data_IF_245103390352
#
_entry.id   IF_245103390352
#
_cell.length_a   1.000
_cell.length_b   1.000
_cell.length_c   1.000
_cell.angle_alpha   90.00
_cell.angle_beta   90.00
_cell.angle_gamma   90.00
#
_symmetry.space_group_name_H-M   'P 1'
#
loop_
_entity.id
_entity.type
_entity.pdbx_description
1 polymer ?
#
# COMPACT_ATOMS: atom_id res chain seq x y z
N UNK A 1 -19.49 -2.33 7.75
CA UNK A 1 -18.95 -1.28 6.38
C UNK A 1 -19.54 -1.86 5.00
N UNK A 2 -20.60 -1.77 4.22
CA UNK A 2 -20.71 -2.07 3.30
C UNK A 2 -20.33 -1.98 2.00
N UNK A 3 -20.08 -3.54 1.10
CA UNK A 3 -19.20 -3.42 -0.01
C UNK A 3 -18.63 -2.53 -0.92
N UNK A 4 -20.27 -2.03 -1.29
CA UNK A 4 -20.59 -0.37 -2.19
C UNK A 4 -19.68 0.26 -1.32
N UNK A 5 -19.69 0.58 -0.11
CA UNK A 5 -19.07 2.01 0.14
C UNK A 5 -17.20 1.91 0.94
N UNK A 6 -17.31 0.44 0.65
CA UNK A 6 -15.75 0.26 1.22
C UNK A 6 -14.92 0.73 -0.80
N UNK A 7 -15.60 0.15 -1.79
CA UNK A 7 -15.18 0.36 -3.68
C UNK A 7 -15.54 1.63 -3.54
N UNK A 8 -16.30 2.94 -2.83
CA UNK A 8 -16.18 4.09 -2.71
C UNK A 8 -14.90 4.84 -2.60
N UNK A 9 -14.81 3.97 -1.27
CA UNK A 9 -13.61 5.00 -0.18
C UNK A 9 -12.26 4.51 -0.73
N UNK A 10 -12.25 3.25 -1.80
CA UNK A 10 -11.07 2.78 -2.12
C UNK A 10 -10.49 3.78 -3.40
N UNK A 11 -11.47 4.27 -4.06
CA UNK A 11 -11.10 5.17 -5.11
C UNK A 11 -11.82 6.65 -4.60
N UNK A 12 -12.10 6.88 -3.44
CA UNK A 12 -12.14 8.32 -2.72
C UNK A 12 -10.56 8.29 -2.30
N UNK A 13 -10.05 7.60 -1.92
CA UNK A 13 -8.42 7.39 -0.79
C UNK A 13 -7.44 7.35 -2.28
N UNK A 14 -7.85 6.92 -3.41
CA UNK A 14 -6.58 6.90 -4.58
C UNK A 14 -6.88 8.35 -5.16
N UNK A 15 -7.95 8.80 -5.40
CA UNK A 15 -8.24 10.44 -5.64
C UNK A 15 -7.26 11.71 -4.90
N UNK A 16 -8.00 11.42 -3.51
CA UNK A 16 -7.46 12.41 -2.55
C UNK A 16 -6.38 12.43 -2.31
N UNK A 17 -5.86 10.98 -2.16
CA UNK A 17 -3.98 10.61 -2.04
C UNK A 17 -3.36 11.31 -3.07
N UNK A 18 -3.86 10.97 -4.31
CA UNK A 18 -3.02 11.70 -5.21
C UNK A 18 -3.21 13.08 -5.92
N UNK A 19 -4.13 13.78 -5.78
CA UNK A 19 -4.22 15.07 -5.24
C UNK A 19 -3.15 15.92 -3.84
N UNK A 20 -3.42 14.99 -2.67
CA UNK A 20 -2.73 15.66 -1.96
C UNK A 20 -0.80 15.08 -1.65
N UNK A 21 -0.78 14.10 -2.59
CA UNK A 21 0.58 13.75 -2.96
C UNK A 21 1.70 14.89 -3.76
N UNK A 22 0.56 15.20 -4.64
CA UNK A 22 1.00 15.74 -5.69
C UNK A 22 0.96 17.28 -5.33
N UNK A 23 0.27 17.89 -4.29
CA UNK A 23 0.15 19.20 -3.97
C UNK A 23 1.43 18.88 -3.00
N UNK A 24 1.73 18.30 -1.86
CA UNK A 24 3.32 18.48 -0.88
C UNK A 24 4.10 18.68 -2.32
N UNK A 25 4.59 17.30 -3.42
CA UNK A 25 5.30 17.22 -4.02
C UNK A 25 5.81 18.35 -4.74
N UNK A 26 5.13 19.08 -5.10
CA UNK A 26 5.05 20.65 -5.70
C UNK A 26 5.46 21.70 -5.26
N UNK A 27 4.47 22.02 -4.03
CA UNK A 27 4.59 22.91 -3.02
C UNK A 27 6.34 22.60 -2.38
N UNK A 28 6.28 21.14 -2.27
CA UNK A 28 8.24 21.00 -1.68
C UNK A 28 9.31 21.12 -2.73
N UNK A 29 8.96 21.71 -3.89
CA UNK A 29 10.09 21.71 -5.07
C UNK A 29 10.51 23.41 -4.74
N UNK A 30 9.52 24.31 -4.48
CA UNK A 30 9.71 25.86 -4.27
C UNK A 30 10.65 25.84 -3.24
N UNK A 31 11.20 27.15 -2.98
CA UNK A 31 12.20 27.60 -2.76
C UNK A 31 11.60 27.96 -1.09
N UNK A 32 11.76 27.72 -0.14
CA UNK A 32 10.79 27.80 1.19
C UNK A 32 12.18 27.23 2.22
N UNK A 33 12.02 28.14 3.05
CA UNK A 33 12.17 27.87 4.53
C UNK A 33 12.40 26.24 5.01
N UNK A 34 13.73 25.86 5.36
CA UNK A 34 13.84 24.31 5.98
C UNK A 34 12.88 23.61 6.92
N UNK A 35 12.31 24.59 7.73
CA UNK A 35 11.18 24.19 8.67
C UNK A 35 9.95 23.66 8.16
N UNK A 36 9.27 24.94 6.99
CA UNK A 36 8.42 24.48 6.11
C UNK A 36 8.32 23.12 4.97
N UNK A 37 9.35 23.02 4.80
CA UNK A 37 9.67 21.56 3.99
C UNK A 37 9.59 20.64 4.67
N UNK A 38 10.34 20.39 5.91
CA UNK A 38 10.34 19.44 6.98
C UNK A 38 8.57 19.05 7.36
N UNK A 39 7.91 20.20 7.81
CA UNK A 39 6.28 20.30 8.40
C UNK A 39 5.99 19.80 7.11
N UNK A 40 5.78 20.26 5.56
CA UNK A 40 5.14 19.24 4.39
C UNK A 40 5.38 18.13 3.97
N UNK A 41 6.89 17.40 4.96
CA UNK A 41 7.05 15.97 4.43
C UNK A 41 6.87 15.44 5.55
N UNK A 42 6.47 15.64 6.84
CA UNK A 42 5.86 15.24 7.70
C UNK A 42 4.32 14.96 7.27
N UNK A 43 3.23 16.13 6.88
CA UNK A 43 2.09 16.30 6.69
C UNK A 43 1.72 15.20 5.24
N UNK A 44 2.62 15.11 4.76
CA UNK A 44 2.72 13.98 3.22
C UNK A 44 3.07 12.76 3.96
N UNK A 45 3.71 12.69 4.70
CA UNK A 45 3.94 11.01 5.45
C UNK A 45 2.98 10.61 6.46
N UNK A 46 2.19 11.76 7.17
CA UNK A 46 1.14 11.45 7.67
C UNK A 46 -0.12 11.09 6.80
N UNK A 47 -0.42 11.77 5.74
CA UNK A 47 -1.75 11.45 4.96
C UNK A 47 -1.40 10.42 4.19
N UNK A 48 -0.12 9.82 4.16
CA UNK A 48 -0.03 8.86 3.45
C UNK A 48 -0.08 7.52 4.11
N UNK A 49 0.12 7.72 5.55
CA UNK A 49 -0.30 6.99 6.50
C UNK A 49 -1.94 6.22 6.69
N UNK A 50 -2.03 7.42 6.42
CA UNK A 50 -4.16 6.80 6.54
C UNK A 50 -4.03 6.71 4.98
N UNK A 51 -3.67 6.80 4.31
CA UNK A 51 -4.03 6.30 2.59
C UNK A 51 -4.23 4.60 3.09
N UNK A 52 -2.50 4.20 3.64
CA UNK A 52 -2.45 2.99 3.41
C UNK A 52 -3.07 1.97 4.47
N UNK A 53 -3.60 2.84 5.80
CA UNK A 53 -4.36 1.96 6.63
C UNK A 53 -5.93 2.23 5.79
N UNK A 54 -6.59 3.22 5.35
CA UNK A 54 -7.93 3.01 4.88
C UNK A 54 -7.85 2.29 3.63
N UNK A 55 -6.81 2.14 2.61
CA UNK A 55 -6.89 1.31 1.74
C UNK A 55 -7.09 -0.16 2.22
N UNK A 56 -6.16 -0.69 2.86
CA UNK A 56 -5.75 -2.25 3.54
C UNK A 56 -7.20 -2.82 3.75
N UNK A 57 -7.54 -1.70 5.02
CA UNK A 57 -9.21 -1.61 5.59
C UNK A 57 -10.46 -2.04 4.43
N UNK A 58 -10.25 -1.61 3.36
CA UNK A 58 -11.23 -0.78 2.25
C UNK A 58 -11.35 -2.55 1.41
N UNK A 59 -9.91 -3.11 1.09
CA UNK A 59 -9.33 -3.93 0.79
C UNK A 59 -9.73 -5.15 0.98
N UNK A 60 -9.36 -5.08 2.48
CA UNK A 60 -9.99 -6.12 3.11
C UNK A 60 -11.71 -6.81 3.69
N UNK A 61 -12.41 -5.31 3.56
CA UNK A 61 -13.48 -5.05 3.40
C UNK A 61 -14.43 -6.20 2.05
N UNK A 62 -13.32 -5.55 1.39
CA UNK A 62 -14.29 -5.67 -0.01
C UNK A 62 -13.93 -7.31 -0.36
N UNK A 63 -12.93 -7.84 0.01
CA UNK A 63 -12.38 -8.98 -0.55
C UNK A 63 -13.12 -10.54 0.95
N UNK A 64 -13.36 -9.65 2.21
CA UNK A 64 -13.55 -11.11 3.20
C UNK A 64 -14.32 -10.45 3.91
N UNK A 65 -15.71 -10.04 3.38
CA UNK A 65 -16.94 -9.16 4.27
C UNK A 65 -17.29 -10.26 5.22
N UNK A 66 -16.94 -11.26 5.66
CA UNK A 66 -17.19 -12.65 6.87
C UNK A 66 -15.98 -11.63 8.20
N UNK A 67 -15.02 -11.28 7.90
CA UNK A 67 -13.92 -10.62 8.89
C UNK A 67 -14.04 -9.67 8.68
N UNK A 68 -14.46 -8.63 10.31
CA UNK A 68 -14.36 -7.64 10.27
C UNK A 68 -12.80 -7.05 10.62
N UNK A 69 -12.37 -5.95 9.53
CA UNK A 69 -10.94 -5.59 9.85
C UNK A 69 -10.79 -5.07 11.02
N UNK A 70 -9.60 -5.44 11.52
CA UNK A 70 -9.15 -4.10 12.90
C UNK A 70 -8.09 -2.97 12.08
N UNK A 71 -8.43 -2.17 12.04
CA UNK A 71 -7.43 -0.68 12.28
C UNK A 71 -6.15 -0.92 12.96
N UNK A 72 -6.02 -0.92 14.27
CA UNK A 72 -5.33 -0.90 15.00
C UNK A 72 -3.97 -1.54 14.68
N UNK A 73 -3.65 -2.57 14.58
CA UNK A 73 -2.81 -3.71 14.18
C UNK A 73 -2.69 -3.17 12.24
N UNK A 74 -3.21 -2.45 11.76
CA UNK A 74 -3.15 -2.10 10.04
C UNK A 74 -1.96 -0.90 10.88
N UNK A 75 -2.71 0.02 11.29
CA UNK A 75 -2.13 1.07 11.49
C UNK A 75 -0.51 1.28 12.38
N UNK A 76 -0.41 0.21 13.57
CA UNK A 76 0.71 -0.24 14.07
C UNK A 76 1.47 -0.78 12.87
N UNK A 77 1.73 -1.63 11.43
CA UNK A 77 2.18 -1.90 11.01
C UNK A 77 2.78 -1.07 9.44
N UNK A 78 1.46 -0.50 9.11
CA UNK A 78 1.64 0.41 8.04
C UNK A 78 3.12 2.09 8.98
N UNK A 79 2.56 2.35 10.10
CA UNK A 79 3.71 2.94 10.31
C UNK A 79 5.38 2.63 10.62
N UNK A 80 5.38 1.09 11.16
CA UNK A 80 6.40 0.45 10.47
C UNK A 80 7.03 0.42 9.43
N UNK A 81 6.16 -0.14 8.69
CA UNK A 81 6.65 -0.35 6.83
C UNK A 81 6.64 1.12 6.54
N UNK A 82 6.23 2.30 7.01
CA UNK A 82 6.54 3.69 6.06
C UNK A 82 8.01 4.56 7.12
N UNK A 83 8.26 3.79 8.25
CA UNK A 83 9.36 4.13 8.56
C UNK A 83 10.38 3.40 7.59
N UNK A 84 10.46 2.15 7.50
CA UNK A 84 10.99 1.27 7.28
C UNK A 84 11.24 2.23 5.89
N UNK A 85 10.34 2.57 4.86
CA UNK A 85 9.92 3.16 3.18
C UNK A 85 11.60 4.26 3.58
N UNK A 86 11.34 4.69 4.45
CA UNK A 86 12.37 5.79 4.24
C UNK A 86 13.33 5.74 4.46
N UNK A 87 13.62 4.96 5.73
CA UNK A 87 15.54 4.49 6.10
C UNK A 87 15.48 3.38 4.17
N UNK A 88 14.90 2.86 4.06
CA UNK A 88 15.14 1.84 3.05
C UNK A 88 15.66 2.84 1.85
N UNK A 89 14.57 3.99 1.69
CA UNK A 89 14.86 5.28 0.32
C UNK A 89 16.43 5.78 0.56
N UNK A 90 17.12 5.82 1.75
CA UNK A 90 17.81 6.75 2.17
C UNK A 90 19.39 5.89 2.18
N UNK A 91 19.23 4.11 2.37
CA UNK A 91 19.96 3.51 2.63
C UNK A 91 20.83 2.84 0.60
N UNK A 92 19.35 2.64 -0.08
CA UNK A 92 19.89 2.66 -1.44
C UNK A 92 18.45 2.46 -2.10
N UNK A 93 18.47 3.32 -3.04
CA UNK A 93 17.02 3.84 -4.26
C UNK A 93 16.44 2.76 -4.69
N UNK A 94 16.15 0.93 -4.76
CA UNK A 94 15.56 0.44 -5.06
C UNK A 94 15.48 -0.70 -3.81
N UNK A 95 15.60 -0.15 -2.54
CA UNK A 95 15.30 -0.90 -1.22
C UNK A 95 13.54 -0.86 -0.87
N UNK A 96 13.24 0.31 -1.27
CA UNK A 96 11.73 0.63 -0.88
C UNK A 96 10.86 -0.63 -1.87
N UNK A 97 11.65 -0.87 -3.05
CA UNK A 97 10.45 -2.24 -3.87
C UNK A 97 10.64 -3.03 -2.54
N UNK A 98 11.12 -3.73 -1.86
CA UNK A 98 11.21 -4.62 -1.05
C UNK A 98 10.48 -4.30 0.51
N UNK A 99 10.18 -3.17 0.57
CA UNK A 99 9.12 -2.73 1.51
C UNK A 99 8.23 -2.35 1.25
N UNK A 100 7.56 -1.97 0.08
CA UNK A 100 6.48 -2.37 -0.76
C UNK A 100 6.09 -3.59 -0.71
N UNK A 101 7.07 -4.55 -1.66
CA UNK A 101 6.14 -6.37 -1.34
C UNK A 101 6.04 -6.86 0.42
N UNK A 102 7.10 -6.10 1.27
CA UNK A 102 6.55 -6.39 2.55
C UNK A 102 5.59 -6.00 3.04
N UNK A 103 4.52 -4.83 2.84
CA UNK A 103 3.64 -4.29 3.11
C UNK A 103 2.42 -4.72 2.53
N UNK A 104 2.75 -5.77 0.90
CA UNK A 104 1.35 -6.08 0.56
C UNK A 104 1.32 -7.47 0.92
N UNK A 105 2.45 -8.22 1.74
CA UNK A 105 2.40 -9.38 2.56
C UNK A 105 1.59 -9.38 3.99
N UNK A 106 2.29 -8.24 4.43
CA UNK A 106 2.32 -8.11 5.76
C UNK A 106 0.71 -7.11 6.34
N UNK A 107 -0.22 -5.73 5.53
CA UNK A 107 -0.82 -5.33 6.22
C UNK A 107 -1.89 -6.16 5.61
N UNK A 108 -2.10 -7.23 4.65
CA UNK A 108 -3.63 -8.50 4.92
C UNK A 108 -3.60 -8.86 5.87
N UNK A 109 -2.75 -9.35 6.51
CA UNK A 109 -2.67 -10.23 7.61
C UNK A 109 -2.73 -9.41 8.69
N UNK A 110 -2.52 -8.32 8.76
CA UNK A 110 -2.72 -7.33 10.11
C UNK A 110 -4.12 -7.14 9.87
N UNK A 111 -5.03 -6.83 8.86
CA UNK A 111 -6.14 -6.37 8.96
C UNK A 111 -7.29 -7.55 9.35
N UNK A 112 -6.59 -9.02 9.83
CA UNK A 112 -7.39 -9.96 10.08
C UNK A 112 -7.52 -10.29 11.62
N UNK A 113 -7.09 -9.11 12.33
CA UNK A 113 -7.06 -8.94 13.67
C UNK A 113 -6.20 -9.65 14.66
N UNK A 114 -4.83 -9.97 14.30
CA UNK A 114 -4.02 -10.79 14.52
C UNK A 114 -2.86 -10.17 14.31
N UNK A 115 -1.74 -9.72 15.82
CA UNK A 115 -0.74 -9.35 15.99
C UNK A 115 0.42 -9.49 15.27
N UNK A 116 0.16 -10.97 14.64
CA UNK A 116 0.97 -11.85 14.16
C UNK A 116 1.36 -11.51 12.69
N UNK A 117 1.21 -10.25 12.41
CA UNK A 117 1.03 -9.97 11.14
C UNK A 117 2.30 -10.75 9.60
N UNK A 118 3.17 -11.23 10.68
CA UNK A 118 4.52 -12.14 9.59
C UNK A 118 3.09 -13.30 9.16
N UNK A 119 2.49 -13.79 9.81
CA UNK A 119 2.08 -14.68 9.28
C UNK A 119 1.27 -14.37 7.65
N UNK A 120 1.50 -13.25 7.29
CA UNK A 120 1.49 -13.15 5.89
C UNK A 120 1.98 -13.95 4.90
N UNK A 121 3.90 -14.05 5.63
CA UNK A 121 4.48 -15.20 4.82
C UNK A 121 3.99 -16.57 4.54
N UNK A 122 2.48 -16.91 5.33
CA UNK A 122 2.85 -18.38 4.90
C UNK A 122 2.07 -18.43 3.80
N UNK A 123 1.52 -17.35 2.95
CA UNK A 123 0.86 -17.71 1.71
C UNK A 123 2.41 -18.49 0.81
N UNK A 124 3.28 -17.78 0.91
CA UNK A 124 4.55 -18.73 0.36
C UNK A 124 4.76 -20.24 0.26
N UNK A 125 4.35 -20.58 1.76
CA UNK A 125 4.36 -22.25 2.11
C UNK A 125 2.82 -22.91 1.36
N UNK A 126 1.74 -22.38 1.67
CA UNK A 126 0.58 -22.66 0.72
C UNK A 126 0.33 -22.43 -0.44
N UNK A 127 0.42 -21.67 -1.17
CA UNK A 127 0.28 -21.35 -2.37
C UNK A 127 1.98 -20.79 -3.15
N UNK A 128 2.99 -21.61 -3.42
CA UNK A 128 4.10 -20.77 -3.44
C UNK A 128 3.95 -20.32 -5.19
N UNK A 129 3.14 -21.25 -6.03
CA UNK A 129 3.19 -20.30 -7.51
C UNK A 129 2.19 -18.96 -7.74
N UNK A 130 1.16 -19.20 -6.59
CA UNK A 130 0.66 -18.00 -7.08
C UNK A 130 0.80 -16.85 -6.09
N UNK A 131 1.99 -17.43 -4.92
CA UNK A 131 3.21 -16.10 -4.48
C UNK A 131 3.83 -15.69 -4.94
N UNK A 132 4.43 -16.26 -5.82
CA UNK A 132 5.48 -15.74 -6.96
C UNK A 132 4.78 -15.17 -8.01
N UNK A 133 3.59 -15.69 -8.65
CA UNK A 133 3.22 -14.60 -9.38
C UNK A 133 2.51 -13.30 -9.00
N UNK A 134 2.32 -13.26 -7.79
CA UNK A 134 1.62 -11.90 -7.37
C UNK A 134 3.10 -11.14 -6.60
N UNK A 135 4.60 -11.45 -6.06
CA UNK A 135 5.17 -11.05 -6.39
C UNK A 135 6.01 -10.50 -7.55
N UNK A 136 6.12 -11.09 -8.66
CA UNK A 136 6.45 -10.97 -9.82
C UNK A 136 5.71 -9.93 -10.29
N UNK A 137 4.38 -9.76 -10.24
CA UNK A 137 3.80 -8.91 -10.23
C UNK A 137 3.95 -7.48 -9.97
N UNK A 138 3.90 -7.43 -8.43
CA UNK A 138 4.22 -6.34 -7.29
C UNK A 138 5.80 -5.75 -8.08
N UNK A 139 6.86 -6.35 -8.86
CA UNK A 139 8.21 -6.46 -9.33
C UNK A 139 7.85 -5.36 -10.18
N UNK A 140 6.74 -6.10 -11.11
CA UNK A 140 6.74 -5.69 -12.02
C UNK A 140 5.41 -4.34 -12.51
N UNK A 141 4.93 -4.04 -11.34
CA UNK A 141 3.86 -2.70 -11.08
C UNK A 141 4.72 -1.69 -10.64
N UNK A 142 6.09 -1.98 -10.03
CA UNK A 142 6.90 -0.90 -9.33
C UNK A 142 7.95 -0.90 -10.35
N UNK A 143 8.79 -1.63 -11.44
CA UNK A 143 9.06 -1.20 -12.49
C UNK A 143 8.37 -0.32 -13.03
N UNK A 144 6.86 -0.35 -13.75
CA UNK A 144 6.46 0.48 -14.47
C UNK A 144 6.20 1.84 -13.76
N UNK A 145 5.84 1.76 -12.93
CA UNK A 145 6.23 2.68 -11.74
C UNK A 145 6.88 3.83 -11.92
N UNK A 146 8.28 3.28 -12.02
CA UNK A 146 9.67 4.22 -11.98
C UNK A 146 9.50 4.67 -13.41
N UNK A 147 9.25 3.66 -14.57
CA UNK A 147 9.26 4.40 -15.56
C UNK A 147 8.32 5.27 -15.96
N UNK A 148 7.03 5.37 -15.16
CA UNK A 148 6.14 6.11 -15.45
C UNK A 148 6.64 7.80 -14.48
N UNK A 149 7.44 7.95 -13.50
CA UNK A 149 7.95 8.56 -12.97
C UNK A 149 9.26 9.01 -13.77
N UNK A 150 9.96 8.29 -14.48
CA UNK A 150 10.84 9.23 -15.24
C UNK A 150 10.46 9.85 -16.17
N UNK A 151 8.93 9.33 -17.44
CA UNK A 151 8.72 9.70 -18.49
C UNK A 151 7.81 10.97 -17.83
N UNK A 152 7.16 10.73 -16.96
CA UNK A 152 6.39 12.32 -16.56
C UNK A 152 7.05 12.93 -15.61
N UNK A 153 8.43 12.61 -15.62
CA UNK A 153 9.22 13.92 -15.21
C UNK A 153 9.94 14.74 -16.16
N UNK A 154 10.45 13.66 -17.06
CA UNK A 154 10.88 14.05 -18.53
C UNK A 154 10.07 14.85 -19.54
N UNK A 155 8.68 14.41 -19.63
CA UNK A 155 7.82 15.03 -20.99
C UNK A 155 6.21 15.59 -20.19
N UNK A 156 6.14 15.77 -19.36
CA UNK A 156 4.83 16.15 -18.42
C UNK A 156 5.80 17.61 -17.59
N UNK A 157 4.71 18.37 -17.51
CA UNK A 157 5.02 19.58 -16.28
C UNK A 157 4.65 18.89 -14.88
N UNK A 158 5.57 19.40 -14.06
CA UNK A 158 6.00 18.80 -12.78
C UNK A 158 4.11 18.48 -12.49
N UNK A 159 3.35 19.57 -12.30
CA UNK A 159 1.86 19.08 -11.52
C UNK A 159 1.58 17.99 -12.44
N UNK A 160 1.56 17.82 -13.49
CA UNK A 160 0.73 16.89 -14.16
C UNK A 160 1.62 15.45 -14.17
N UNK A 161 2.70 15.45 -14.16
CA UNK A 161 3.99 14.71 -13.65
C UNK A 161 3.06 14.02 -12.55
N UNK A 162 3.55 14.73 -11.50
CA UNK A 162 3.40 14.24 -9.97
C UNK A 162 1.74 13.44 -9.87
N UNK A 163 0.50 14.18 -10.62
CA UNK A 163 -0.70 13.42 -10.78
C UNK A 163 -1.22 12.52 -10.97
N UNK A 164 -0.04 12.03 -12.21
CA UNK A 164 -0.30 10.59 -13.38
C UNK A 164 0.51 9.84 -12.41
N UNK A 165 1.70 9.83 -11.57
CA UNK A 165 2.69 9.10 -10.97
C UNK A 165 1.71 8.33 -9.65
N UNK A 166 1.23 9.40 -8.89
CA UNK A 166 0.21 9.34 -7.80
C UNK A 166 -0.94 8.33 -7.30
N UNK A 167 -1.78 9.10 -9.19
CA UNK A 167 -2.65 7.90 -9.43
C UNK A 167 -2.70 6.99 -9.85
N UNK A 168 -1.28 6.22 -10.71
CA UNK A 168 -0.91 5.10 -10.87
C UNK A 168 -0.29 4.52 -9.86
N UNK A 169 0.32 4.79 -8.67
CA UNK A 169 0.84 4.55 -7.51
C UNK A 169 -0.62 3.97 -6.58
N UNK A 170 -1.21 4.80 -6.15
CA UNK A 170 -2.59 4.59 -5.79
C UNK A 170 -3.48 3.39 -5.86
N UNK A 171 -3.69 3.35 -7.32
CA UNK A 171 -4.40 2.66 -8.00
C UNK A 171 -3.19 0.92 -8.15
N UNK A 172 -2.54 0.88 -8.51
CA UNK A 172 -1.61 -0.38 -8.49
C UNK A 172 -1.40 -0.81 -6.67
N UNK A 173 -0.96 0.33 -6.16
CA UNK A 173 -1.10 -0.22 -4.44
C UNK A 173 -2.35 -1.04 -3.99
N UNK A 174 -3.62 -0.33 -4.57
CA UNK A 174 -4.73 -1.02 -4.05
C UNK A 174 -4.96 -2.65 -5.06
N UNK A 175 -4.62 -2.12 -6.21
CA UNK A 175 -4.67 -3.80 -7.28
C UNK A 175 -4.18 -4.25 -6.28
N UNK A 176 -2.84 -4.57 -5.99
CA UNK A 176 -1.72 -5.50 -5.74
C UNK A 176 -2.09 -5.74 -4.09
N UNK A 177 -2.92 -5.00 -3.32
CA UNK A 177 -3.67 -5.11 -1.65
C UNK A 177 -4.37 -6.20 -1.90
N UNK A 178 -5.44 -5.57 -3.04
CA UNK A 178 -6.67 -6.65 -3.24
C UNK A 178 -6.63 -8.17 -3.67
N UNK A 179 -5.46 -8.29 -4.40
CA UNK A 179 -4.70 -9.75 -5.08
C UNK A 179 -4.28 -9.96 -3.24
N UNK A 180 -3.29 -9.95 -2.95
CA UNK A 180 -2.73 -10.09 -1.51
C UNK A 180 -3.66 -10.38 -0.88
N UNK A 181 -4.90 -9.67 -0.29
CA UNK A 181 -5.56 -10.04 0.25
C UNK A 181 -6.98 -11.28 0.20
N UNK A 182 -6.54 -11.35 -1.26
CA UNK A 182 -7.21 -12.91 -1.63
C UNK A 182 -6.30 -14.33 -2.09
N UNK A 183 -5.30 -13.91 -2.07
CA UNK A 183 -4.26 -15.02 -1.70
C UNK A 183 -4.35 -15.28 0.13
N UNK A 184 -4.33 -14.30 0.90
CA UNK A 184 -4.27 -14.51 1.95
C UNK A 184 -5.44 -15.39 2.75
N UNK A 185 -6.79 -14.84 2.58
CA UNK A 185 -7.94 -15.01 2.91
C UNK A 185 -7.87 -16.69 2.11
N UNK A 186 -7.02 -17.27 0.99
CA UNK A 186 -7.65 -18.43 0.75
C UNK A 186 -6.88 -19.36 1.07
N UNK A 187 -5.02 -18.78 1.69
CA UNK A 187 -4.48 -19.59 2.46
C UNK A 187 -5.20 -19.74 3.90
N UNK A 188 -5.73 -18.94 4.44
CA UNK A 188 -6.10 -19.07 5.92
C UNK A 188 -7.06 -19.87 5.73
N UNK A 189 -8.00 -20.12 5.34
CA UNK A 189 -9.12 -21.33 4.58
C UNK A 189 -8.87 -22.15 4.95
N UNK A 190 -7.65 -22.94 4.07
CA UNK A 190 -7.40 -24.26 4.04
C UNK A 190 -6.49 -24.88 5.29
N UNK A 191 -5.84 -23.47 6.45
CA UNK A 191 -5.50 -23.91 7.10
C UNK A 191 -6.30 -24.39 8.87
N UNK A 192 -7.81 -23.90 8.66
CA UNK A 192 -8.91 -24.24 9.51
C UNK A 192 -8.48 -25.60 10.09
N UNK A 193 -8.50 -26.47 10.79
CA UNK A 193 -8.69 -27.59 11.25
C UNK A 193 -10.31 -28.16 10.83
N UNK A 194 -10.53 -28.96 10.15
CA UNK A 194 -12.23 -29.60 9.80
C UNK A 194 -12.73 -29.60 11.19
N UNK A 195 -13.83 -28.92 11.40
CA UNK A 195 -14.86 -29.52 12.51
C UNK A 195 -14.62 -30.66 12.28
N UNK A 196 -13.95 -32.11 13.36
CA UNK A 196 -14.50 -32.96 13.92
C UNK A 196 -16.14 -33.06 14.05
N UNK A 197 -17.21 -33.42 13.68
CA UNK A 197 -18.27 -33.46 13.82
C UNK A 197 -18.73 -34.89 14.97
#
# INVERSE_FOLDING_TARGET
MSRLFAWILLGAVIVFGAITQTMTSVAGSAPADTTARVLLALLSALLLFGEVVIATVATTTITTPEVSPSWQPVAAWAGILLVLLVAAALVWPPLPILVAVAACVVLPAAASGRYDAWRGFAVFRTTPGRAAAAMASTLVAVVIGAVIALLTGFFLTPLMGAVVFWLFAGAAGAALLLWWTRLWSRSASVSAPSPIL
#
